data_IF_830221863881
#
_entry.id   IF_830221863881
#
_cell.length_a   1.000
_cell.length_b   1.000
_cell.length_c   1.000
_cell.angle_alpha   90.00
_cell.angle_beta   90.00
_cell.angle_gamma   90.00
#
_symmetry.space_group_name_H-M   'P 1'
#
loop_
_entity.id
_entity.type
_entity.pdbx_description
1 polymer ?
#
# COMPACT_ATOMS: atom_id res chain seq x y z
N UNK A 1 6.42 5.89 6.47
CA UNK A 1 7.35 5.57 7.34
C UNK A 1 7.56 3.99 7.51
N UNK A 2 8.38 3.64 8.00
CA UNK A 2 8.77 1.87 8.40
C UNK A 2 7.96 1.26 9.68
N UNK A 3 7.70 0.05 10.04
CA UNK A 3 7.09 -0.46 10.77
C UNK A 3 7.56 -0.30 12.51
N UNK A 4 7.40 0.23 13.53
CA UNK A 4 7.64 -0.19 14.54
C UNK A 4 7.40 -1.39 15.42
N UNK A 5 7.94 -1.61 16.58
CA UNK A 5 8.03 -2.55 16.99
C UNK A 5 6.74 -3.33 17.36
N UNK A 6 5.50 -2.07 18.06
CA UNK A 6 4.07 -2.93 18.14
C UNK A 6 3.76 -3.57 17.13
N UNK A 7 3.64 -2.84 16.31
CA UNK A 7 3.27 -3.47 14.96
C UNK A 7 3.64 -4.55 14.22
N UNK A 8 4.63 -4.95 14.81
CA UNK A 8 5.30 -5.72 14.06
C UNK A 8 5.01 -6.97 15.12
N UNK A 9 4.80 -6.80 16.63
CA UNK A 9 4.43 -8.05 17.63
C UNK A 9 2.92 -7.93 17.47
N UNK A 10 2.13 -6.82 17.03
CA UNK A 10 1.07 -7.55 16.44
C UNK A 10 0.11 -7.85 15.55
N UNK A 11 1.36 -7.97 14.48
CA UNK A 11 1.07 -8.95 13.29
C UNK A 11 1.82 -10.15 13.29
N UNK A 12 2.84 -10.42 14.40
CA UNK A 12 3.13 -11.58 14.86
C UNK A 12 2.33 -12.45 15.44
N UNK A 13 1.78 -11.71 16.47
CA UNK A 13 0.64 -12.47 16.85
C UNK A 13 -0.50 -12.68 16.32
N UNK A 14 -1.41 -11.99 14.98
CA UNK A 14 -2.13 -12.53 14.39
C UNK A 14 -2.21 -13.91 13.66
N UNK A 15 -0.78 -14.35 13.36
CA UNK A 15 -1.16 -15.83 12.56
C UNK A 15 -1.25 -16.86 13.41
N UNK A 16 -1.89 -16.95 14.96
CA UNK A 16 -2.73 -17.79 16.12
C UNK A 16 -3.45 -18.34 15.48
N UNK A 17 -4.58 -17.25 14.30
CA UNK A 17 -6.02 -17.79 13.72
C UNK A 17 -6.09 -19.31 13.22
N UNK A 18 -6.85 -20.48 14.21
CA UNK A 18 -7.16 -21.20 13.67
C UNK A 18 -7.86 -21.51 12.24
N UNK A 19 -7.21 -20.29 11.17
CA UNK A 19 -7.80 -20.63 9.79
C UNK A 19 -8.01 -22.16 9.09
N UNK A 20 -8.85 -23.02 9.56
CA UNK A 20 -9.13 -24.53 8.76
C UNK A 20 -8.71 -24.53 7.50
N UNK A 21 -8.53 -23.09 7.12
CA UNK A 21 -8.26 -23.72 5.12
C UNK A 21 -7.11 -23.10 4.58
N UNK A 22 -5.97 -23.42 4.78
CA UNK A 22 -4.42 -23.44 4.62
C UNK A 22 -4.53 -23.37 2.98
N UNK A 23 -5.43 -22.80 1.80
CA UNK A 23 -5.49 -23.19 0.28
C UNK A 23 -6.08 -21.95 -0.14
N UNK A 24 -6.41 -20.67 0.89
CA UNK A 24 -6.29 -19.38 0.27
C UNK A 24 -5.20 -18.35 -0.28
N UNK A 25 -5.33 -18.11 -1.11
CA UNK A 25 -3.74 -17.46 -1.94
C UNK A 25 -2.99 -16.24 -0.72
N UNK A 26 -4.74 -15.29 -0.36
CA UNK A 26 -4.16 -14.10 0.32
C UNK A 26 -3.21 -14.77 2.10
N UNK A 27 -4.16 -15.97 2.15
CA UNK A 27 -3.70 -16.26 3.71
C UNK A 27 -2.71 -17.03 3.45
N UNK A 28 -1.71 -17.47 2.18
CA UNK A 28 -0.11 -18.07 2.58
C UNK A 28 0.46 -16.97 2.20
N UNK A 29 0.28 -15.33 2.05
CA UNK A 29 1.13 -14.52 1.85
C UNK A 29 0.97 -13.60 2.72
N UNK A 30 -0.29 -13.63 3.47
CA UNK A 30 -0.01 -13.43 4.77
C UNK A 30 1.42 -14.31 6.45
N UNK A 31 0.86 -15.32 5.90
CA UNK A 31 1.59 -15.88 7.05
C UNK A 31 3.09 -15.54 6.77
N UNK A 32 3.52 -15.24 5.41
CA UNK A 32 5.23 -14.84 4.91
C UNK A 32 5.11 -13.43 5.64
N UNK A 33 3.78 -12.51 5.81
CA UNK A 33 4.53 -11.38 6.18
C UNK A 33 4.65 -11.64 7.86
N UNK A 34 4.24 -12.28 8.85
CA UNK A 34 4.03 -12.88 9.74
C UNK A 34 5.44 -13.41 10.13
N UNK A 35 5.57 -14.39 9.52
CA UNK A 35 7.09 -15.34 9.54
C UNK A 35 8.41 -14.00 9.61
N UNK A 36 7.90 -12.70 8.47
CA UNK A 36 8.71 -11.77 8.39
C UNK A 36 8.92 -11.40 9.91
N UNK A 37 7.64 -11.05 10.18
CA UNK A 37 7.68 -10.00 11.42
C UNK A 37 8.41 -10.71 12.80
N UNK A 38 7.97 -12.33 12.72
CA UNK A 38 8.26 -12.45 13.72
C UNK A 38 10.10 -12.83 13.90
N UNK A 39 10.46 -12.80 13.15
CA UNK A 39 12.08 -12.79 12.48
C UNK A 39 12.75 -11.88 12.42
N UNK A 40 12.12 -10.81 12.65
CA UNK A 40 13.09 -9.44 12.35
C UNK A 40 13.03 -7.87 13.47
N UNK A 41 13.21 -7.60 13.81
CA UNK A 41 12.85 -6.02 14.18
C UNK A 41 12.90 -4.69 13.55
N UNK A 42 12.27 -4.02 14.61
CA UNK A 42 11.85 -2.82 13.67
C UNK A 42 12.88 -1.63 13.33
N UNK A 43 14.57 -2.07 13.89
CA UNK A 43 15.32 -1.15 13.53
C UNK A 43 15.75 -2.23 11.95
N UNK A 44 15.58 -3.45 11.46
CA UNK A 44 16.29 -4.03 10.30
C UNK A 44 14.90 -3.75 9.29
N UNK A 45 13.80 -3.72 9.34
CA UNK A 45 12.74 -2.67 8.55
C UNK A 45 12.98 -2.02 8.30
N UNK A 46 13.31 -0.49 9.24
CA UNK A 46 13.51 0.06 9.13
C UNK A 46 15.23 0.90 8.14
N UNK A 47 16.33 -0.39 8.51
CA UNK A 47 17.26 0.19 7.57
C UNK A 47 16.97 -0.15 6.07
N UNK A 48 16.15 -1.34 6.01
CA UNK A 48 15.63 -1.77 4.87
C UNK A 48 14.71 -0.56 4.17
N UNK A 49 14.28 0.35 4.66
CA UNK A 49 13.29 1.22 4.32
C UNK A 49 14.31 2.49 3.87
N UNK A 50 15.00 2.67 4.40
CA UNK A 50 15.78 4.05 4.43
C UNK A 50 16.61 3.61 3.30
N UNK A 51 16.85 2.04 2.95
CA UNK A 51 17.81 2.10 1.83
C UNK A 51 17.29 1.84 0.31
N UNK A 52 15.89 1.18 0.88
CA UNK A 52 15.14 0.79 -0.68
C UNK A 52 14.71 2.15 -1.17
N UNK A 53 14.15 2.60 -0.22
CA UNK A 53 13.21 4.25 -0.48
C UNK A 53 13.38 5.59 -0.67
N UNK A 54 14.30 5.54 0.54
CA UNK A 54 14.56 6.94 0.76
C UNK A 54 16.13 7.06 0.34
N UNK A 55 16.95 6.36 -0.15
CA UNK A 55 18.23 6.09 -0.23
C UNK A 55 19.23 7.66 -0.40
N UNK A 56 20.39 7.53 -0.27
CA UNK A 56 21.06 9.40 -0.08
C UNK A 56 21.32 9.07 -1.88
N UNK A 57 20.66 9.90 -2.32
CA UNK A 57 20.45 10.02 -4.33
C UNK A 57 19.23 9.90 -5.21
N UNK A 58 19.15 8.76 -6.13
CA UNK A 58 17.99 7.84 -6.77
C UNK A 58 17.54 6.79 -5.90
N UNK A 59 16.34 6.84 -5.00
CA UNK A 59 15.85 5.74 -4.67
C UNK A 59 16.02 4.60 -5.75
N UNK A 60 15.87 2.99 -5.32
CA UNK A 60 16.19 2.20 -6.04
C UNK A 60 14.25 1.83 -6.05
N UNK A 61 13.26 1.95 -5.20
CA UNK A 61 12.05 2.34 -5.53
C UNK A 61 11.17 3.06 -5.57
N UNK A 62 10.37 3.71 -5.98
CA UNK A 62 9.49 5.03 -6.02
C UNK A 62 8.30 4.70 -5.36
N UNK A 63 7.68 5.11 -4.42
CA UNK A 63 6.56 4.71 -3.80
C UNK A 63 5.08 5.71 -4.06
N UNK A 64 5.45 6.00 -5.47
CA UNK A 64 4.17 7.45 -6.08
C UNK A 64 4.01 6.78 -7.31
N UNK A 65 2.50 6.86 -7.43
CA UNK A 65 2.07 6.44 -8.37
C UNK A 65 2.27 7.41 -9.85
N UNK A 66 2.77 8.91 -9.83
CA UNK A 66 3.24 9.42 -10.66
C UNK A 66 4.49 9.25 -11.18
N UNK A 67 5.04 8.94 -10.83
CA UNK A 67 6.59 7.77 -11.10
C UNK A 67 6.26 6.59 -11.85
N UNK A 68 5.34 6.05 -11.74
CA UNK A 68 4.62 4.34 -12.62
C UNK A 68 4.15 4.93 -13.95
N UNK A 69 3.11 6.10 -13.97
CA UNK A 69 2.27 6.49 -14.88
C UNK A 69 2.91 7.31 -15.60
N UNK A 70 3.83 8.42 -15.40
CA UNK A 70 4.17 9.31 -16.08
C UNK A 70 5.49 9.37 -15.92
N UNK A 71 6.54 8.16 -15.47
CA UNK A 71 8.12 8.72 -15.37
C UNK A 71 8.69 9.17 -14.54
N UNK A 72 7.89 10.16 -13.73
CA UNK A 72 8.25 11.54 -13.06
C UNK A 72 7.66 11.63 -11.81
N UNK A 73 8.10 12.21 -10.72
CA UNK A 73 7.18 12.66 -9.63
C UNK A 73 6.64 13.81 -9.81
N UNK A 74 5.46 14.47 -9.35
CA UNK A 74 4.58 15.46 -8.96
C UNK A 74 3.89 15.69 -10.62
N UNK A 75 3.92 14.67 -11.82
CA UNK A 75 2.96 14.57 -12.48
C UNK A 75 1.65 14.73 -12.54
N UNK A 76 0.80 14.90 -13.90
CA UNK A 76 -0.71 15.13 -14.19
C UNK A 76 -1.26 14.13 -13.37
N UNK A 77 -0.73 12.48 -12.59
CA UNK A 77 -1.42 11.69 -11.55
C UNK A 77 -1.95 12.35 -10.70
N UNK A 78 -0.73 13.14 -10.07
CA UNK A 78 -0.64 13.93 -8.81
C UNK A 78 -2.24 15.11 -8.35
N UNK A 79 -2.34 15.61 -9.99
CA UNK A 79 -3.21 16.28 -9.51
C UNK A 79 -4.94 16.09 -10.17
N UNK A 80 -4.85 14.66 -10.64
CA UNK A 80 -6.14 14.07 -10.81
C UNK A 80 -6.47 13.69 -9.44
N UNK A 81 -5.17 13.09 -8.90
CA UNK A 81 -6.15 12.22 -7.11
C UNK A 81 -6.88 13.70 -6.16
N UNK A 82 -5.69 15.23 -6.65
CA UNK A 82 -6.21 15.99 -5.63
C UNK A 82 -7.43 16.75 -5.94
N UNK A 83 -7.69 16.26 -7.01
CA UNK A 83 -9.33 16.53 -7.75
C UNK A 83 -10.00 15.57 -6.71
N UNK A 84 -9.58 14.34 -7.23
CA UNK A 84 -10.79 13.18 -6.53
C UNK A 84 -10.78 13.66 -5.15
N UNK A 85 -10.18 14.25 -3.95
CA UNK A 85 -9.90 14.34 -2.69
C UNK A 85 -10.80 15.57 -2.36
N UNK A 86 -10.62 16.46 -3.67
CA UNK A 86 -11.48 18.13 -3.36
C UNK A 86 -12.77 17.54 -3.53
N UNK A 87 -13.33 16.63 -3.85
CA UNK A 87 -14.80 15.87 -4.38
C UNK A 87 -15.22 14.75 -3.37
N UNK A 88 -14.17 14.37 -2.08
CA UNK A 88 -14.61 13.89 -0.92
C UNK A 88 -14.49 14.66 0.13
N UNK A 89 -14.08 16.07 -0.19
CA UNK A 89 -13.83 17.01 0.62
C UNK A 89 -12.69 16.65 1.76
N UNK A 90 -11.82 15.99 1.35
CA UNK A 90 -10.41 15.51 1.92
C UNK A 90 -9.60 16.78 1.48
N UNK A 91 -8.92 16.88 2.99
CA UNK A 91 -7.25 18.13 2.39
C UNK A 91 -5.94 17.04 3.03
N UNK A 92 -5.04 17.56 2.32
CA UNK A 92 -3.41 17.03 2.44
C UNK A 92 -3.60 17.74 4.09
N UNK A 93 -2.30 16.55 4.85
CA UNK A 93 -2.11 17.38 6.60
C UNK A 93 -0.93 18.05 6.36
N UNK A 94 -0.67 19.16 6.50
CA UNK A 94 0.37 19.92 6.56
C UNK A 94 1.71 19.22 7.68
N UNK A 95 1.21 18.27 8.43
CA UNK A 95 2.13 17.70 9.47
C UNK A 95 3.05 16.24 7.95
N UNK A 96 2.43 15.70 6.69
CA UNK A 96 2.76 14.85 6.14
C UNK A 96 3.53 15.58 5.12
N UNK A 97 5.14 14.84 4.63
CA UNK A 97 5.92 15.31 3.98
C UNK A 97 5.48 14.88 2.49
N UNK A 98 5.43 13.61 2.52
CA UNK A 98 4.28 12.77 1.24
C UNK A 98 3.86 13.37 0.21
N UNK A 99 3.86 13.24 -0.89
CA UNK A 99 2.44 13.92 -1.74
C UNK A 99 1.54 12.94 -1.40
N UNK A 100 0.41 13.08 -1.80
CA UNK A 100 -1.60 12.20 -2.24
C UNK A 100 -1.05 11.30 -3.47
N UNK A 101 -0.14 11.31 -3.87
CA UNK A 101 -0.50 10.00 -4.93
C UNK A 101 0.90 8.94 -4.40
N UNK A 102 1.68 9.41 -3.00
CA UNK A 102 2.26 8.02 -2.09
C UNK A 102 1.13 6.60 -2.01
N UNK A 103 1.73 5.84 -2.14
CA UNK A 103 0.95 4.42 -1.83
C UNK A 103 0.13 4.60 -0.64
N UNK A 104 1.03 4.53 0.26
CA UNK A 104 0.20 4.57 1.77
C UNK A 104 -0.67 5.70 1.77
N UNK A 105 -0.70 7.23 1.25
CA UNK A 105 -1.47 7.94 1.08
C UNK A 105 -3.07 7.42 0.58
N UNK A 106 -2.81 6.64 -0.52
CA UNK A 106 -3.64 6.28 -1.16
C UNK A 106 -4.55 5.26 -0.63
N UNK A 107 -4.28 4.11 0.06
CA UNK A 107 -4.61 3.07 0.75
C UNK A 107 -5.19 3.64 2.70
N UNK A 108 -5.15 5.24 2.93
CA UNK A 108 -5.01 6.06 3.98
C UNK A 108 -7.01 6.55 3.42
N UNK A 109 -6.93 7.04 1.94
CA UNK A 109 -8.13 7.25 1.30
C UNK A 109 -9.17 6.55 1.33
N UNK A 110 -8.41 4.82 1.00
CA UNK A 110 -8.97 3.91 0.82
C UNK A 110 -10.24 3.43 2.21
N UNK A 111 -9.41 3.41 2.75
CA UNK A 111 -9.37 2.88 4.71
C UNK A 111 -10.96 3.80 4.99
N UNK A 112 -10.82 5.03 4.65
CA UNK A 112 -12.02 6.53 4.96
C UNK A 112 -13.04 6.17 3.95
N UNK A 113 -13.14 5.87 2.88
CA UNK A 113 -14.01 5.49 1.58
C UNK A 113 -14.66 4.40 2.47
N UNK A 114 -14.10 3.22 2.58
CA UNK A 114 -14.37 1.43 3.40
C UNK A 114 -15.34 1.82 4.72
N UNK A 115 -14.48 2.69 5.22
CA UNK A 115 -14.80 3.05 6.97
C UNK A 115 -15.08 4.41 7.69
N UNK A 116 -15.43 5.08 6.88
CA UNK A 116 -15.69 6.58 7.29
C UNK A 116 -17.56 6.25 7.27
N UNK A 117 -18.00 7.53 8.13
CA UNK A 117 -18.96 7.40 8.87
C UNK A 117 -19.57 8.29 7.40
N UNK A 118 -19.64 8.95 6.90
CA UNK A 118 -20.27 10.05 5.88
C UNK A 118 -20.71 8.97 4.71
N UNK A 119 -21.81 8.31 4.45
CA UNK A 119 -22.56 7.57 3.76
C UNK A 119 -22.07 8.36 1.83
N UNK A 120 -22.27 9.49 2.30
CA UNK A 120 -22.35 10.17 1.04
C UNK A 120 -21.46 9.85 0.31
N UNK A 121 -20.02 9.95 1.14
CA UNK A 121 -18.94 9.58 0.32
C UNK A 121 -18.24 8.50 0.49
N UNK A 122 -18.27 7.92 1.76
CA UNK A 122 -17.96 6.25 2.09
C UNK A 122 -18.72 4.91 1.52
N UNK A 123 -18.89 4.80 0.16
CA UNK A 123 -19.71 4.21 -0.26
C UNK A 123 -18.66 3.66 -1.50
N UNK A 124 -19.34 2.12 -2.03
CA UNK A 124 -18.74 1.33 -3.11
C UNK A 124 -18.49 1.81 -3.98
N UNK A 125 -19.43 3.25 -4.61
CA UNK A 125 -19.16 3.46 -6.02
C UNK A 125 -18.00 4.26 -5.84
N UNK A 126 -18.09 5.17 -4.93
CA UNK A 126 -16.43 6.19 -4.85
C UNK A 126 -15.19 5.17 -4.49
N UNK A 127 -15.42 4.05 -3.84
CA UNK A 127 -14.28 2.96 -3.63
C UNK A 127 -13.81 2.40 -4.99
N UNK A 128 -14.74 2.31 -5.49
CA UNK A 128 -14.59 1.75 -6.79
C UNK A 128 -13.89 2.42 -7.96
N UNK A 129 -14.22 3.60 -8.26
CA UNK A 129 -13.75 4.62 -8.81
C UNK A 129 -12.40 5.48 -8.23
N UNK A 130 -12.22 5.40 -7.02
CA UNK A 130 -10.75 5.96 -6.89
C UNK A 130 -9.86 4.48 -6.94
N UNK A 131 -10.17 3.30 -6.62
CA UNK A 131 -9.04 2.50 -6.65
C UNK A 131 -8.75 2.17 -8.07
N UNK A 132 -9.96 2.39 -9.25
CA UNK A 132 -9.43 2.53 -10.60
C UNK A 132 -8.78 3.05 -11.17
N UNK A 133 -8.92 4.00 -10.48
CA UNK A 133 -8.28 5.68 -11.71
C UNK A 133 -6.78 5.84 -10.87
N UNK A 134 -6.90 5.48 -9.53
CA UNK A 134 -5.62 6.11 -8.96
C UNK A 134 -4.49 4.58 -8.24
N UNK A 135 -5.11 3.97 -8.04
CA UNK A 135 -4.15 2.47 -7.29
C UNK A 135 -3.89 1.43 -8.49
N UNK A 136 -4.76 1.02 -9.28
CA UNK A 136 -5.68 -0.05 -10.09
C UNK A 136 -4.06 -0.12 -11.50
N UNK A 137 -4.41 1.19 -12.09
CA UNK A 137 -3.12 1.40 -13.00
C UNK A 137 -1.73 1.25 -12.80
N UNK A 138 -1.32 0.89 -11.62
CA UNK A 138 0.48 1.02 -11.39
C UNK A 138 1.02 -0.03 -9.87
N UNK A 139 0.03 -0.55 -9.12
CA UNK A 139 0.38 -0.91 -8.07
C UNK A 139 1.39 -2.58 -8.42
N UNK A 140 1.10 -3.22 -9.66
CA UNK A 140 1.34 -4.24 -10.00
C UNK A 140 2.85 -3.76 -10.59
N UNK A 141 3.61 -2.79 -11.32
CA UNK A 141 4.58 -1.95 -11.28
C UNK A 141 5.38 -2.14 -10.14
N UNK A 142 4.93 -1.31 -9.08
CA UNK A 142 5.49 -1.17 -8.01
C UNK A 142 5.90 -2.45 -7.23
N UNK A 143 4.69 -3.26 -7.38
CA UNK A 143 5.17 -4.43 -6.31
C UNK A 143 6.42 -5.54 -7.45
N UNK A 144 6.50 -5.47 -8.58
CA UNK A 144 7.71 -5.57 -9.60
C UNK A 144 8.81 -5.04 -9.62
N UNK A 145 8.99 -3.74 -8.67
CA UNK A 145 9.81 -2.92 -8.77
C UNK A 145 10.22 -3.28 -7.40
N UNK A 146 9.70 -3.19 -6.25
CA UNK A 146 10.26 -4.17 -5.00
C UNK A 146 10.48 -5.46 -4.88
N UNK A 147 10.14 -6.69 -5.87
CA UNK A 147 10.39 -7.60 -6.25
C UNK A 147 11.28 -8.10 -6.92
N UNK A 148 12.29 -7.13 -7.53
CA UNK A 148 12.74 -7.06 -8.55
C UNK A 148 14.25 -6.39 -7.95
N UNK A 149 14.59 -5.76 -7.13
CA UNK A 149 15.62 -5.46 -6.32
C UNK A 149 16.09 -5.86 -5.02
N UNK A 150 17.48 -6.31 -5.70
CA UNK A 150 17.81 -7.50 -4.80
C UNK A 150 18.24 -7.00 -3.22
N UNK A 151 18.47 -5.62 -2.94
CA UNK A 151 18.57 -5.23 -1.37
C UNK A 151 17.42 -5.33 -0.14
N UNK A 152 16.54 -5.52 -1.50
CA UNK A 152 14.62 -6.03 -0.61
C UNK A 152 14.75 -7.27 -0.16
N UNK A 153 14.51 -7.52 0.96
CA UNK A 153 13.79 -8.72 1.47
C UNK A 153 12.78 -8.68 2.61
N UNK A 154 12.69 -7.65 3.44
CA UNK A 154 11.53 -7.93 4.34
C UNK A 154 10.25 -7.55 4.20
N UNK A 155 10.39 -6.13 3.15
CA UNK A 155 9.13 -5.95 2.37
C UNK A 155 8.98 -6.04 0.87
N UNK A 156 9.74 -8.05 0.60
CA UNK A 156 8.94 -8.55 -0.97
C UNK A 156 7.72 -9.52 0.34
N UNK A 157 7.82 -9.90 1.29
CA UNK A 157 6.47 -9.77 2.02
C UNK A 157 5.06 -9.60 1.90
N UNK A 158 5.34 -8.02 1.90
CA UNK A 158 4.69 -6.99 2.30
C UNK A 158 4.05 -6.87 0.27
N UNK A 159 5.36 -6.68 -0.48
CA UNK A 159 4.92 -6.68 -1.74
C UNK A 159 4.01 -7.75 -2.06
N UNK A 160 4.04 -8.85 -1.84
CA UNK A 160 3.12 -10.09 -2.13
C UNK A 160 1.89 -10.38 -1.25
N UNK A 161 1.46 -9.46 0.15
CA UNK A 161 0.02 -9.49 0.30
C UNK A 161 -0.70 -8.13 -0.35
N UNK A 162 0.03 -7.22 -0.67
CA UNK A 162 -0.30 -5.96 -1.67
C UNK A 162 -0.85 -6.47 -3.01
N UNK A 163 0.00 -7.23 -3.70
CA UNK A 163 -0.73 -7.49 -4.85
C UNK A 163 -1.72 -7.99 -4.61
N UNK A 164 -1.49 -9.81 -3.91
CA UNK A 164 -2.85 -10.33 -3.68
C UNK A 164 -3.90 -9.71 -3.49
N UNK A 165 -3.82 -8.81 -2.09
CA UNK A 165 -5.05 -8.32 -1.69
C UNK A 165 -5.33 -7.13 -3.04
N UNK A 166 -5.08 -6.50 -3.37
CA UNK A 166 -5.41 -5.76 -4.78
C UNK A 166 -6.05 -6.31 -5.84
N UNK A 167 -5.40 -7.55 -6.21
CA UNK A 167 -5.68 -8.13 -7.26
C UNK A 167 -7.33 -8.98 -6.55
N UNK A 168 -7.35 -9.39 -5.50
CA UNK A 168 -9.14 -9.75 -5.18
C UNK A 168 -9.81 -8.59 -4.56
N UNK A 169 -9.55 -7.15 -4.66
CA UNK A 169 -9.87 -5.99 -4.80
C UNK A 169 -10.51 -5.66 -6.17
N UNK A 170 -9.79 -5.77 -6.91
CA UNK A 170 -9.98 -5.83 -8.71
C UNK A 170 -10.95 -6.83 -9.26
N UNK A 171 -10.94 -7.61 -8.67
CA UNK A 171 -11.87 -8.98 -9.43
C UNK A 171 -13.23 -8.28 -8.26
N UNK A 172 -13.07 -8.17 -6.95
CA UNK A 172 -14.37 -7.83 -6.44
C UNK A 172 -15.76 -6.59 -7.24
N UNK A 173 -14.03 -5.49 -7.96
CA UNK A 173 -14.74 -4.20 -8.05
C UNK A 173 -15.24 -4.49 -9.54
N UNK A 174 -14.70 -5.18 -10.42
CA UNK A 174 -14.89 -5.78 -11.96
C UNK A 174 -16.40 -6.65 -11.78
N UNK A 175 -17.31 -6.75 -10.79
CA UNK A 175 -18.31 -8.08 -10.47
C UNK A 175 -19.69 -7.10 -9.61
N UNK A 176 -19.39 -5.40 -9.99
CA UNK A 176 -20.25 -4.65 -9.46
C UNK A 176 -20.60 -3.68 -10.35
#
# INVERSE_FOLDING_TARGET
QPPDQILLDQISASGNSEAQDNQAPLANVWMNLVEAAKNSKAADWKAEYDSSFLGVGKPNIFLYGSYYLAGHLHEKPLLDIRRSLLQFGLEASDSVAETEDHIAALFEVMRYLIAGEDVGVSNLTNQRVFFNDHIRPWYDDLCDAIDADPETHLYKAVSALTREFLAIESQSFDMV
#
